data_IF_872657896561
#
_entry.id   IF_872657896561
#
_cell.length_a   1.000
_cell.length_b   1.000
_cell.length_c   1.000
_cell.angle_alpha   90.00
_cell.angle_beta   90.00
_cell.angle_gamma   90.00
#
_symmetry.space_group_name_H-M   'P 1'
#
loop_
_entity.id
_entity.type
_entity.pdbx_description
1 polymer ?
#
# COMPACT_ATOMS: atom_id res chain seq x y z
N UNK A 1 -13.07 -1.86 -11.88
CA UNK A 1 -11.95 -1.10 -11.41
C UNK A 1 -11.88 0.13 -11.56
N UNK A 2 -11.93 1.31 -12.48
CA UNK A 2 -11.89 2.99 -12.30
C UNK A 2 -12.48 3.59 -11.41
N UNK A 3 -13.65 3.08 -10.95
CA UNK A 3 -14.94 3.55 -10.07
C UNK A 3 -14.25 3.28 -8.62
N UNK A 4 -13.70 1.77 -8.55
CA UNK A 4 -13.21 1.83 -7.02
C UNK A 4 -11.81 2.70 -6.69
N UNK A 5 -11.04 2.74 -8.00
CA UNK A 5 -9.81 3.79 -7.58
C UNK A 5 -10.53 5.34 -7.30
N UNK A 6 -11.33 5.39 -8.11
CA UNK A 6 -11.90 6.92 -7.96
C UNK A 6 -12.78 7.06 -6.33
N UNK A 7 -13.17 6.38 -6.02
CA UNK A 7 -13.63 6.23 -4.51
C UNK A 7 -12.27 6.13 -3.76
N UNK A 8 -11.39 4.86 -3.58
CA UNK A 8 -10.25 4.91 -3.09
C UNK A 8 -9.69 6.33 -2.83
N UNK A 9 -9.32 7.39 -4.20
CA UNK A 9 -8.76 8.53 -4.20
C UNK A 9 -10.14 9.54 -3.47
N UNK A 10 -11.29 9.57 -3.29
CA UNK A 10 -12.34 10.47 -2.52
C UNK A 10 -11.94 10.35 -1.09
N UNK A 11 -11.71 9.36 -0.89
CA UNK A 11 -11.24 8.38 0.94
C UNK A 11 -10.32 9.20 1.31
N UNK A 12 -9.01 8.97 0.19
CA UNK A 12 -7.65 9.92 0.62
C UNK A 12 -7.61 10.88 0.59
N UNK A 13 -8.60 11.85 -0.31
CA UNK A 13 -9.01 12.97 -0.30
C UNK A 13 -9.27 14.07 1.16
N UNK A 14 -10.43 12.93 1.04
CA UNK A 14 -11.26 13.77 2.26
C UNK A 14 -10.71 13.58 3.44
N UNK A 15 -10.12 12.94 3.64
CA UNK A 15 -8.87 12.43 4.98
C UNK A 15 -8.08 13.86 5.53
N UNK A 16 -7.72 14.52 4.21
CA UNK A 16 -6.49 15.59 4.47
C UNK A 16 -6.27 16.16 2.94
N UNK A 17 -5.24 17.25 3.32
CA UNK A 17 -4.59 17.84 2.70
C UNK A 17 -3.42 17.81 1.21
N UNK A 18 -3.57 16.25 0.75
CA UNK A 18 -3.04 15.56 -0.27
C UNK A 18 -3.36 16.66 -1.65
N UNK A 19 -2.35 16.96 -1.64
CA UNK A 19 -2.71 18.12 -2.84
C UNK A 19 -2.62 17.32 -4.68
N UNK A 20 -2.18 16.10 -4.68
CA UNK A 20 -1.93 15.43 -5.60
C UNK A 20 -2.31 14.22 -5.82
N UNK A 21 -2.88 13.40 -6.41
CA UNK A 21 -3.13 12.02 -6.72
C UNK A 21 -3.11 11.69 -8.10
N UNK A 22 -2.27 10.82 -8.47
CA UNK A 22 -2.00 10.42 -9.85
C UNK A 22 -3.34 9.19 -10.26
N UNK A 23 -3.81 8.80 -10.72
CA UNK A 23 -4.71 7.57 -10.98
C UNK A 23 -4.51 6.70 -12.41
N UNK A 24 -3.66 5.82 -12.04
CA UNK A 24 -3.54 4.83 -13.53
C UNK A 24 -4.78 3.83 -13.44
N UNK A 25 -5.03 2.88 -14.29
CA UNK A 25 -5.84 1.99 -15.23
C UNK A 25 -4.63 0.93 -15.68
N UNK A 26 -5.18 -0.31 -14.66
CA UNK A 26 -3.99 -1.27 -15.56
C UNK A 26 -5.30 -2.03 -16.00
N UNK A 27 -4.93 -2.92 -16.99
CA UNK A 27 -5.61 -3.71 -17.67
C UNK A 27 -5.38 -5.15 -17.34
N UNK A 28 -5.96 -5.75 -16.78
CA UNK A 28 -5.60 -7.34 -15.95
C UNK A 28 -5.46 -7.87 -17.15
N UNK A 29 -4.79 -9.00 -17.55
CA UNK A 29 -4.34 -10.08 -18.13
C UNK A 29 -5.58 -11.07 -17.96
N UNK A 30 -6.12 -11.02 -19.31
CA UNK A 30 -7.06 -12.46 -19.63
C UNK A 30 -6.67 -13.56 -19.27
N UNK A 31 -7.48 -14.68 -18.19
CA UNK A 31 -7.33 -16.10 -18.09
C UNK A 31 -5.70 -16.55 -17.47
N UNK A 32 -4.91 -15.44 -17.19
CA UNK A 32 -3.59 -15.63 -16.32
C UNK A 32 -4.16 -15.72 -14.99
N UNK A 33 -3.08 -16.49 -14.12
CA UNK A 33 -2.98 -16.94 -12.68
C UNK A 33 -3.11 -15.71 -11.98
N UNK A 34 -3.21 -16.32 -10.48
CA UNK A 34 -3.21 -14.69 -9.70
C UNK A 34 -1.54 -14.15 -9.53
N UNK A 35 -0.71 -15.35 -9.84
CA UNK A 35 0.90 -14.68 -10.18
C UNK A 35 1.11 -14.28 -11.29
N UNK A 36 0.50 -14.76 -12.23
CA UNK A 36 0.68 -13.78 -13.59
C UNK A 36 0.03 -12.77 -13.93
N UNK A 37 -0.68 -12.31 -12.86
CA UNK A 37 -1.67 -10.78 -12.99
C UNK A 37 -0.73 -10.09 -11.86
N UNK A 38 0.18 -10.74 -10.74
CA UNK A 38 1.27 -10.00 -9.94
C UNK A 38 1.96 -9.34 -10.48
N UNK A 39 2.27 -10.15 -11.57
CA UNK A 39 3.85 -9.88 -12.46
C UNK A 39 3.53 -8.59 -13.24
N UNK A 40 2.26 -8.90 -13.92
CA UNK A 40 1.28 -7.48 -15.01
C UNK A 40 1.33 -6.45 -14.07
N UNK A 41 1.32 -6.78 -12.53
CA UNK A 41 0.75 -5.40 -12.15
C UNK A 41 2.29 -4.87 -11.80
N UNK A 42 3.27 -5.11 -11.29
CA UNK A 42 4.59 -5.05 -11.08
C UNK A 42 4.79 -4.61 -12.07
N UNK A 43 4.66 -4.67 -13.12
CA UNK A 43 4.99 -4.60 -14.45
C UNK A 43 4.77 -3.09 -15.09
N UNK A 44 3.44 -3.17 -15.03
CA UNK A 44 2.88 -2.07 -15.31
C UNK A 44 3.22 -0.41 -14.32
N UNK A 45 3.43 -1.07 -12.94
CA UNK A 45 3.80 -0.11 -12.27
C UNK A 45 5.33 0.86 -12.64
N UNK A 46 6.02 -0.38 -12.75
CA UNK A 46 7.54 0.10 -13.54
C UNK A 46 7.28 0.96 -14.79
N UNK A 47 6.62 0.70 -15.74
CA UNK A 47 6.27 0.98 -16.56
C UNK A 47 5.72 2.77 -15.94
N UNK A 48 4.72 3.08 -15.14
CA UNK A 48 4.54 4.10 -15.11
C UNK A 48 5.71 5.08 -14.52
N UNK A 49 6.34 4.24 -13.51
CA UNK A 49 7.38 4.80 -12.52
C UNK A 49 8.46 5.78 -13.81
N UNK A 50 8.89 4.88 -14.84
CA UNK A 50 9.69 5.30 -16.20
C UNK A 50 8.87 6.30 -16.49
N UNK A 51 7.43 6.11 -16.94
CA UNK A 51 7.00 7.74 -17.66
C UNK A 51 6.94 8.70 -16.56
N UNK A 52 6.83 8.56 -15.21
CA UNK A 52 6.65 9.83 -14.42
C UNK A 52 6.51 8.96 -13.07
N UNK A 53 7.84 9.88 -12.39
CA UNK A 53 8.20 8.75 -11.02
C UNK A 53 8.16 10.31 -10.26
N UNK A 54 7.41 11.40 -10.17
CA UNK A 54 7.49 12.11 -9.83
C UNK A 54 6.11 12.05 -8.74
N UNK A 55 6.15 10.65 -7.71
CA UNK A 55 5.39 10.13 -6.82
C UNK A 55 5.94 9.66 -5.83
N UNK A 56 5.43 9.28 -4.24
CA UNK A 56 6.77 8.72 -3.35
C UNK A 56 5.43 7.67 -3.11
N UNK A 57 3.99 7.60 -3.00
CA UNK A 57 3.36 6.55 -2.15
C UNK A 57 2.28 5.75 -3.39
N UNK A 58 2.62 4.17 -3.64
CA UNK A 58 1.55 3.72 -4.16
C UNK A 58 0.50 3.23 -3.16
N UNK A 59 -1.14 3.36 -4.22
CA UNK A 59 -2.01 2.58 -3.50
C UNK A 59 -2.61 1.74 -4.65
N UNK A 60 -3.11 0.68 -4.50
CA UNK A 60 -3.92 -0.37 -5.34
C UNK A 60 -5.41 -0.72 -5.15
N UNK A 61 -5.87 -0.88 -5.94
CA UNK A 61 -7.26 -1.66 -5.50
C UNK A 61 -6.95 -3.57 -5.50
N UNK A 62 -6.24 -3.73 -5.76
CA UNK A 62 -5.67 -5.40 -5.66
C UNK A 62 -5.01 -5.58 -3.96
N UNK A 63 -6.01 -6.34 -3.13
CA UNK A 63 -5.71 -6.80 -2.28
C UNK A 63 -5.47 -8.38 -2.09
N UNK A 64 -5.54 -9.09 -3.37
CA UNK A 64 -5.08 -10.38 -3.36
C UNK A 64 -3.43 -10.68 -2.89
N UNK A 65 -3.44 -11.70 -2.43
CA UNK A 65 -2.04 -12.14 -1.08
C UNK A 65 -0.64 -11.83 -2.07
N UNK A 66 -1.08 -12.14 -3.37
CA UNK A 66 0.29 -12.73 -4.49
C UNK A 66 0.69 -11.39 -5.12
N UNK A 67 -0.46 -10.21 -5.34
CA UNK A 67 -0.60 -9.10 -5.95
C UNK A 67 -0.05 -8.22 -4.56
N UNK A 68 -0.32 -8.16 -3.42
CA UNK A 68 0.43 -7.55 -1.92
C UNK A 68 1.40 -7.89 -1.76
N UNK A 69 2.11 -9.29 -1.75
CA UNK A 69 3.48 -9.55 -2.02
C UNK A 69 4.66 -9.52 -2.71
N UNK A 70 3.86 -9.14 -4.10
CA UNK A 70 4.59 -8.69 -5.09
C UNK A 70 4.79 -6.96 -5.26
N UNK A 71 3.93 -6.46 -4.71
CA UNK A 71 4.32 -5.36 -4.53
C UNK A 71 5.25 -4.65 -3.45
N UNK A 72 5.24 -5.69 -2.29
CA UNK A 72 5.62 -5.27 -1.35
C UNK A 72 7.12 -5.66 -2.06
N UNK A 73 7.32 -6.60 -2.61
CA UNK A 73 9.08 -6.76 -2.76
C UNK A 73 9.35 -5.84 -3.87
N UNK A 74 8.51 -5.72 -4.83
CA UNK A 74 8.89 -4.94 -5.74
C UNK A 74 9.47 -2.82 -5.11
N UNK A 75 8.48 -2.45 -4.23
CA UNK A 75 9.15 -1.39 -3.62
C UNK A 75 9.97 -1.42 -2.55
N UNK A 76 10.42 -2.56 -1.71
CA UNK A 76 11.47 -3.07 -1.05
C UNK A 76 12.62 -2.92 -2.29
N UNK A 77 12.42 -3.56 -3.22
CA UNK A 77 13.66 -3.17 -4.52
C UNK A 77 13.91 -2.04 -5.20
N UNK A 78 13.10 -0.64 -4.31
CA UNK A 78 13.04 0.46 -5.11
C UNK A 78 14.06 1.23 -3.77
N UNK A 79 14.95 0.67 -2.85
CA UNK A 79 15.51 1.20 -2.00
C UNK A 79 17.04 1.32 -2.63
N UNK A 80 17.59 2.38 -2.56
CA UNK A 80 18.98 2.57 -3.37
C UNK A 80 19.86 1.81 -2.69
N UNK A 81 20.75 1.21 -3.07
CA UNK A 81 22.48 0.46 -3.40
C UNK A 81 23.19 1.90 -2.02
N UNK A 82 23.91 1.38 -1.10
CA UNK A 82 24.81 1.94 -0.93
C UNK A 82 25.45 3.13 -1.63
N UNK A 83 26.20 2.43 -3.19
CA UNK A 83 26.77 2.63 -3.87
C UNK A 83 26.54 4.00 -5.06
N UNK A 84 24.47 3.39 -4.78
CA UNK A 84 23.90 4.49 -5.20
C UNK A 84 23.58 5.87 -4.75
N UNK A 85 23.63 5.87 -3.34
CA UNK A 85 23.74 6.86 -2.66
C UNK A 85 25.33 7.55 -2.82
N UNK A 86 25.99 6.62 -2.95
CA UNK A 86 27.39 7.72 -2.57
C UNK A 86 27.96 8.48 -3.91
N UNK A 87 26.53 8.00 -5.47
CA UNK A 87 27.18 8.27 -6.63
C UNK A 87 26.66 9.80 -6.66
N UNK A 88 25.41 10.07 -5.55
CA UNK A 88 24.47 11.16 -5.67
C UNK A 88 23.68 11.22 -6.46
N UNK A 89 23.03 9.58 -7.08
CA UNK A 89 21.97 9.91 -7.73
C UNK A 89 20.57 9.92 -7.03
N UNK A 90 19.52 10.21 -7.29
CA UNK A 90 18.27 10.77 -7.26
C UNK A 90 17.05 9.94 -6.34
N UNK A 91 16.96 10.19 -5.44
CA UNK A 91 15.98 9.26 -4.47
C UNK A 91 14.78 9.13 -5.48
N UNK A 92 14.31 7.83 -5.46
CA UNK A 92 13.57 7.54 -6.17
C UNK A 92 12.60 5.96 -5.17
N UNK A 93 12.93 6.15 -4.38
CA UNK A 93 12.16 5.71 -3.14
C UNK A 93 10.75 5.25 -3.22
N UNK A 94 10.08 4.19 -3.26
CA UNK A 94 8.62 4.46 -2.85
C UNK A 94 8.04 3.70 -1.80
N UNK A 95 7.37 3.78 -1.17
CA UNK A 95 6.25 3.39 -0.08
C UNK A 95 5.02 2.65 -0.62
N UNK A 96 4.74 1.27 -0.33
CA UNK A 96 3.64 1.09 -0.82
C UNK A 96 2.68 0.73 0.55
N UNK A 97 1.47 1.06 0.49
CA UNK A 97 0.18 0.93 1.75
C UNK A 97 -0.51 -0.15 0.59
N UNK A 98 -0.62 -1.57 1.24
CA UNK A 98 -1.45 -2.02 0.78
C UNK A 98 -2.60 -3.13 1.76
N UNK A 99 -3.32 -3.49 1.78
CA UNK A 99 -4.24 -4.19 2.53
C UNK A 99 -4.70 -5.45 1.94
N UNK A 100 -5.37 -6.11 2.89
CA UNK A 100 -5.62 -7.79 2.80
C UNK A 100 -6.43 -8.56 3.83
N UNK A 101 -7.84 -9.26 3.69
CA UNK A 101 -8.58 -9.55 4.53
C UNK A 101 -7.82 -11.22 4.84
N UNK A 102 -6.74 -11.28 4.77
CA UNK A 102 -5.97 -12.92 5.17
C UNK A 102 -5.32 -12.38 6.14
N UNK A 103 -5.79 -13.09 7.48
CA UNK A 103 -4.99 -12.82 8.58
C UNK A 103 -3.63 -13.85 8.55
N UNK A 104 -3.47 -15.18 7.28
CA UNK A 104 -2.44 -15.62 6.95
C UNK A 104 -1.36 -15.07 6.48
N UNK A 105 -1.75 -13.59 6.01
CA UNK A 105 -0.36 -12.92 5.10
C UNK A 105 0.76 -12.66 5.68
N UNK A 106 1.81 -13.16 5.35
CA UNK A 106 3.01 -12.77 5.87
C UNK A 106 3.54 -11.51 4.89
N UNK A 107 4.40 -10.39 5.46
CA UNK A 107 5.28 -9.41 4.95
C UNK A 107 6.32 -9.59 5.61
N UNK A 108 7.66 -8.83 4.87
CA UNK A 108 8.76 -8.38 5.59
C UNK A 108 9.44 -7.74 5.26
N UNK A 109 9.13 -6.86 4.54
CA UNK A 109 9.87 -5.61 3.97
C UNK A 109 9.39 -4.40 4.85
N UNK A 110 10.41 -3.44 4.44
CA UNK A 110 10.47 -2.27 5.44
C UNK A 110 9.61 -1.10 4.86
N UNK A 111 9.86 -0.95 3.38
CA UNK A 111 9.26 0.08 2.45
C UNK A 111 7.60 -0.49 2.24
N UNK A 112 6.91 -0.86 2.71
CA UNK A 112 5.44 -1.62 3.01
C UNK A 112 4.73 -1.69 4.10
N UNK A 113 3.59 -0.90 4.02
CA UNK A 113 2.81 -0.97 5.34
C UNK A 113 1.33 -1.88 4.93
N UNK A 114 1.02 -2.83 5.42
CA UNK A 114 -0.37 -3.52 4.83
C UNK A 114 -1.44 -3.92 6.29
N UNK A 115 -2.73 -3.40 5.65
CA UNK A 115 -3.08 -3.45 6.95
C UNK A 115 -4.30 -4.65 6.60
N UNK A 116 -4.82 -5.04 7.49
CA UNK A 116 -5.81 -6.02 7.57
C UNK A 116 -6.91 -5.51 7.53
N UNK A 117 -8.14 -5.51 7.08
CA UNK A 117 -9.41 -5.59 7.56
C UNK A 117 -10.50 -6.55 6.60
N UNK A 118 -11.59 -6.65 7.78
CA UNK A 118 -12.21 -7.56 7.40
C UNK A 118 -13.60 -7.40 6.20
N UNK A 119 -13.91 -6.03 5.77
CA UNK A 119 -15.02 -5.69 5.22
C UNK A 119 -14.44 -4.92 3.90
N UNK A 120 -15.53 -5.75 2.38
CA UNK A 120 -15.14 -5.54 1.10
C UNK A 120 -14.83 -4.26 0.65
N UNK A 121 -15.55 -3.36 1.36
CA UNK A 121 -16.11 -2.18 0.93
C UNK A 121 -14.84 -1.11 1.38
N UNK A 122 -14.73 -1.28 2.34
CA UNK A 122 -13.53 -0.38 3.60
C UNK A 122 -11.77 -0.73 2.86
N UNK A 123 -11.19 0.99 2.62
CA UNK A 123 -10.10 0.94 2.40
C UNK A 123 -9.38 1.72 3.12
N UNK A 124 -8.55 0.49 4.32
CA UNK A 124 -7.99 1.06 5.25
C UNK A 124 -5.91 1.49 4.50
N UNK A 125 -6.13 0.99 3.64
CA UNK A 125 -4.83 1.72 3.38
C UNK A 125 -4.27 2.91 2.29
N UNK A 126 -5.82 3.50 2.22
CA UNK A 126 -5.64 4.89 1.50
C UNK A 126 -6.57 5.87 2.93
N UNK A 127 -7.33 5.15 3.57
CA UNK A 127 -7.83 6.08 4.55
C UNK A 127 -6.63 6.58 5.73
N UNK A 128 -5.75 5.49 5.51
CA UNK A 128 -4.58 5.25 6.69
C UNK A 128 -3.36 6.45 6.02
N UNK A 129 -3.21 6.59 4.21
CA UNK A 129 -2.36 7.74 3.69
C UNK A 129 -3.14 8.86 3.88
N UNK A 130 -4.60 8.97 3.79
CA UNK A 130 -4.81 10.11 3.69
C UNK A 130 -4.75 10.96 5.13
N UNK A 131 -4.65 10.48 6.09
CA UNK A 131 -4.95 10.93 7.71
C UNK A 131 -3.10 11.09 7.53
N UNK A 132 -2.32 10.20 7.46
CA UNK A 132 -0.95 10.66 7.30
C UNK A 132 0.28 11.16 6.58
N UNK A 133 -0.40 10.62 5.11
CA UNK A 133 0.68 10.80 4.37
C UNK A 133 0.99 12.74 3.47
N UNK A 134 0.14 13.77 4.53
CA UNK A 134 0.56 14.79 4.48
C UNK A 134 1.50 15.57 5.08
N UNK A 135 1.62 14.87 6.41
CA UNK A 135 2.87 15.25 6.77
C UNK A 135 4.13 14.92 6.51
N UNK A 136 5.30 16.11 7.05
CA UNK A 136 6.58 15.46 6.85
C UNK A 136 7.08 14.51 7.51
N UNK A 137 7.74 13.60 6.57
CA UNK A 137 8.40 12.24 7.04
C UNK A 137 9.18 12.84 8.30
N UNK A 138 9.14 12.06 9.79
CA UNK A 138 9.73 12.00 10.99
C UNK A 138 8.62 13.35 11.56
N UNK A 139 7.35 13.80 11.37
CA UNK A 139 7.29 14.85 11.93
C UNK A 139 6.08 14.11 12.67
N UNK A 140 5.02 12.91 12.18
CA UNK A 140 4.26 12.45 12.80
C UNK A 140 5.07 11.01 12.52
N UNK A 141 4.75 10.76 14.02
CA UNK A 141 4.47 8.32 14.11
C UNK A 141 3.47 8.03 13.44
N UNK A 142 3.59 7.06 12.49
CA UNK A 142 2.56 5.73 11.94
C UNK A 142 1.80 5.31 12.68
N UNK A 143 2.22 5.28 14.22
CA UNK A 143 1.81 4.58 14.63
C UNK A 143 0.56 5.04 15.59
N UNK A 144 -0.93 4.47 16.30
CA UNK A 144 -1.68 4.95 16.71
C UNK A 144 -2.69 5.78 16.22
N UNK A 145 -3.05 5.71 14.98
CA UNK A 145 -3.89 6.61 14.08
C UNK A 145 -4.50 5.94 14.10
N UNK A 146 -6.07 6.62 14.11
CA UNK A 146 -7.61 6.41 13.83
C UNK A 146 -7.84 7.15 12.77
N UNK A 147 -7.74 6.33 11.36
CA UNK A 147 -8.63 7.12 10.39
C UNK A 147 -10.12 6.48 10.71
N UNK A 148 -10.56 7.80 10.01
CA UNK A 148 -12.45 7.57 10.51
C UNK A 148 -12.97 6.61 9.16
N UNK A 149 -13.89 6.08 9.49
CA UNK A 149 -15.12 5.51 8.46
C UNK A 149 -14.67 3.77 8.32
N UNK A 150 -13.77 3.54 9.33
CA UNK A 150 -13.23 2.21 8.77
C UNK A 150 -13.74 1.77 10.27
N UNK A 151 -14.77 0.02 10.30
CA UNK A 151 -14.60 -0.79 11.12
C UNK A 151 -13.57 -1.45 11.64
N UNK A 152 -13.38 -1.65 13.24
CA UNK A 152 -12.47 -2.15 13.67
C UNK A 152 -12.72 -3.52 13.45
N UNK A 153 -11.70 -4.43 13.37
CA UNK A 153 -12.04 -6.02 12.60
C UNK A 153 -12.11 -6.13 14.43
N UNK A 154 -12.95 -7.29 14.41
CA UNK A 154 -13.16 -8.55 15.85
C UNK A 154 -12.27 -9.37 15.58
N UNK A 155 -11.07 -9.35 16.13
CA UNK A 155 -9.47 -10.85 16.49
C UNK A 155 -9.28 -10.71 17.62
N UNK A 156 -9.60 -12.05 17.64
CA UNK A 156 -8.71 -12.83 19.05
C UNK A 156 -7.28 -12.32 19.28
N UNK A 157 -6.97 -12.77 20.55
CA UNK A 157 -5.61 -12.07 20.84
C UNK A 157 -4.56 -13.22 20.01
N UNK A 158 -4.87 -14.29 19.79
CA UNK A 158 -3.99 -15.32 19.01
C UNK A 158 -3.94 -14.81 17.75
N UNK A 159 -4.90 -14.42 16.95
CA UNK A 159 -4.97 -13.77 15.60
C UNK A 159 -3.90 -12.16 15.92
N UNK A 160 -4.15 -11.51 16.83
CA UNK A 160 -3.59 -10.26 16.94
C UNK A 160 -2.33 -10.13 16.75
N UNK A 161 -1.87 -11.30 17.43
CA UNK A 161 -0.52 -11.97 17.82
C UNK A 161 0.06 -12.19 16.30
N UNK A 162 -0.55 -13.10 15.40
CA UNK A 162 -0.04 -13.80 14.26
C UNK A 162 0.08 -12.38 13.34
N UNK A 163 -0.70 -11.40 12.97
CA UNK A 163 -0.48 -10.52 12.25
C UNK A 163 0.39 -9.81 12.63
N UNK A 164 0.83 -9.24 14.09
CA UNK A 164 2.07 -8.46 14.49
C UNK A 164 3.15 -9.48 14.08
N UNK A 165 3.22 -10.96 14.33
CA UNK A 165 4.49 -11.55 13.83
C UNK A 165 4.64 -11.46 12.24
N UNK A 166 3.64 -11.34 11.44
CA UNK A 166 3.41 -10.92 10.06
C UNK A 166 3.65 -9.82 9.57
N UNK A 167 4.20 -8.68 10.33
CA UNK A 167 3.95 -7.61 9.85
C UNK A 167 2.53 -7.04 9.14
N UNK A 168 1.61 -7.20 9.76
CA UNK A 168 0.18 -6.78 9.30
C UNK A 168 -0.13 -5.68 10.15
N UNK A 169 -0.33 -4.70 9.66
CA UNK A 169 -1.13 -3.66 10.68
C UNK A 169 -2.37 -3.80 10.61
N UNK A 170 -3.31 -3.80 11.79
CA UNK A 170 -5.03 -3.73 12.47
C UNK A 170 -5.30 -2.73 12.80
N UNK A 171 -6.63 -2.17 12.40
CA UNK A 171 -7.05 -1.18 13.55
C UNK A 171 -7.57 -1.77 14.85
N UNK A 172 -7.01 -1.43 16.65
CA UNK A 172 -7.57 -1.44 17.47
C UNK A 172 -8.21 -0.29 18.00
N UNK A 173 -9.75 -0.99 19.06
CA UNK A 173 -10.36 0.40 19.86
C UNK A 173 -9.17 1.05 20.81
#
# INVERSE_FOLDING_TARGET
MAEALFEQGKTTLAETLIRKVKIAGIAAPSGSGETEKASALVQAVETLRETDDDWYILLTDQDGDEAVKALCAWAEATEPTEAELGAGEEDHRKLYFGRTQNKSLAVTNRRSIVIYGDQDEEYPDAAYVGNVGPFYPESVTWKFKRPQGLTVPDLTNAERDALEEANVNFLTV
#
